data_IF_094278430582
#
_entry.id   IF_094278430582
#
_cell.length_a   1.000
_cell.length_b   1.000
_cell.length_c   1.000
_cell.angle_alpha   90.00
_cell.angle_beta   90.00
_cell.angle_gamma   90.00
#
_symmetry.space_group_name_H-M   'P 1'
#
loop_
_entity.id
_entity.type
_entity.pdbx_description
1 polymer ?
#
# COMPACT_ATOMS: atom_id res chain seq x y z
N UNK A 1 4.74 -21.98 -18.44
CA UNK A 1 5.16 -21.73 -17.65
C UNK A 1 4.18 -22.14 -16.12
N UNK A 2 4.87 -22.97 -15.25
CA UNK A 2 4.10 -23.08 -13.87
C UNK A 2 3.36 -22.01 -12.82
N UNK A 3 2.32 -21.99 -12.23
CA UNK A 3 1.85 -20.82 -11.70
C UNK A 3 2.82 -20.10 -10.74
N UNK A 4 3.99 -21.00 -9.82
CA UNK A 4 4.97 -20.97 -9.48
C UNK A 4 5.94 -19.97 -10.02
N UNK A 5 6.45 -19.98 -11.33
CA UNK A 5 7.43 -19.07 -12.07
C UNK A 5 6.77 -17.74 -12.16
N UNK A 6 5.43 -17.58 -12.71
CA UNK A 6 4.58 -16.43 -12.72
C UNK A 6 4.46 -15.77 -10.84
N UNK A 7 4.22 -16.36 -10.02
CA UNK A 7 4.63 -15.37 -8.95
C UNK A 7 5.66 -15.18 -8.32
N UNK A 8 6.82 -16.34 -8.63
CA UNK A 8 7.94 -15.70 -8.36
C UNK A 8 8.74 -14.49 -8.94
N UNK A 9 8.18 -14.63 -10.02
CA UNK A 9 8.39 -13.24 -10.93
C UNK A 9 7.92 -12.53 -10.50
N UNK A 10 6.28 -12.18 -9.73
CA UNK A 10 5.89 -11.34 -9.37
C UNK A 10 6.22 -10.41 -7.98
N UNK A 11 7.17 -11.37 -7.36
CA UNK A 11 7.69 -11.42 -6.36
C UNK A 11 8.37 -10.45 -6.29
N UNK A 12 9.87 -11.12 -7.15
CA UNK A 12 10.84 -10.17 -7.68
C UNK A 12 10.49 -8.65 -8.44
N UNK A 13 9.38 -8.45 -9.16
CA UNK A 13 8.93 -7.53 -9.99
C UNK A 13 8.18 -6.28 -9.08
N UNK A 14 7.56 -6.75 -7.86
CA UNK A 14 7.68 -6.11 -6.51
C UNK A 14 8.45 -5.61 -5.72
N UNK A 15 9.16 -6.31 -5.16
CA UNK A 15 10.38 -6.09 -4.58
C UNK A 15 11.50 -5.26 -5.43
N UNK A 16 11.63 -5.21 -6.67
CA UNK A 16 12.05 -3.99 -7.63
C UNK A 16 11.37 -3.33 -7.32
N UNK A 17 10.03 -2.72 -7.20
CA UNK A 17 9.54 -1.03 -7.03
C UNK A 17 10.00 -1.07 -5.69
N UNK A 18 9.81 -2.11 -4.69
CA UNK A 18 9.75 -1.25 -3.72
C UNK A 18 11.08 -0.58 -3.30
N UNK A 19 12.11 -1.31 -3.62
CA UNK A 19 13.30 -0.84 -3.34
C UNK A 19 13.61 0.87 -4.71
N UNK A 20 12.65 0.98 -5.68
CA UNK A 20 13.01 2.37 -6.22
C UNK A 20 12.85 3.43 -5.51
N UNK A 21 13.78 4.41 -6.09
CA UNK A 21 13.42 5.57 -5.71
C UNK A 21 12.16 6.19 -5.77
N UNK A 22 11.69 5.95 -6.57
CA UNK A 22 10.13 6.81 -7.20
C UNK A 22 9.30 5.68 -6.38
N UNK A 23 9.16 4.95 -5.89
CA UNK A 23 8.18 4.41 -4.55
C UNK A 23 8.50 5.13 -3.43
N UNK A 24 9.74 5.68 -2.77
CA UNK A 24 10.10 6.49 -1.80
C UNK A 24 9.35 7.43 -2.02
N UNK A 25 9.39 8.30 -3.03
CA UNK A 25 8.65 9.59 -3.10
C UNK A 25 7.24 9.38 -3.39
N UNK A 26 6.86 8.34 -4.03
CA UNK A 26 5.53 8.41 -3.39
C UNK A 26 4.92 8.07 -1.96
N UNK A 27 5.56 7.29 -1.39
CA UNK A 27 5.13 6.93 -0.03
C UNK A 27 5.51 8.07 0.46
N UNK A 28 6.52 9.39 0.37
CA UNK A 28 6.19 10.54 0.98
C UNK A 28 4.97 11.35 0.61
N UNK A 29 4.71 11.23 -0.44
CA UNK A 29 3.58 12.02 -1.18
C UNK A 29 2.35 11.67 -0.49
N UNK A 30 1.89 10.03 -0.60
CA UNK A 30 0.77 9.61 0.34
C UNK A 30 0.83 9.85 2.12
N UNK A 31 1.99 10.05 2.43
CA UNK A 31 2.03 10.28 4.02
C UNK A 31 1.84 11.97 4.13
N UNK A 32 2.32 12.90 3.07
CA UNK A 32 1.85 14.18 2.84
C UNK A 32 0.14 14.21 3.17
N UNK A 33 -0.12 13.38 2.08
CA UNK A 33 -1.64 13.57 2.08
C UNK A 33 -2.84 12.65 3.01
N UNK A 34 -2.11 11.78 3.86
CA UNK A 34 -3.19 11.28 4.58
C UNK A 34 -2.97 12.09 6.21
N UNK A 35 -1.60 13.78 6.09
CA UNK A 35 -2.16 14.06 7.25
C UNK A 35 -2.89 15.38 6.81
N UNK A 36 -3.34 15.58 5.50
CA UNK A 36 -4.13 16.73 5.18
C UNK A 36 -5.84 15.76 5.46
N UNK A 37 -5.95 14.53 5.33
CA UNK A 37 -7.64 13.80 5.17
C UNK A 37 -7.36 13.50 6.51
N UNK A 38 -6.69 13.84 7.36
CA UNK A 38 -7.05 13.14 8.57
C UNK A 38 -7.48 14.40 10.03
N UNK A 39 -7.53 15.52 9.21
CA UNK A 39 -7.82 16.93 9.44
C UNK A 39 -9.26 16.48 10.62
N UNK A 40 -9.58 16.05 10.90
CA UNK A 40 -10.84 16.25 11.57
C UNK A 40 -11.72 17.41 11.74
N UNK A 41 -11.11 18.45 11.85
CA UNK A 41 -11.46 19.83 12.69
C UNK A 41 -11.97 20.60 10.78
N UNK A 42 -11.59 19.73 9.63
CA UNK A 42 -12.29 20.31 8.68
C UNK A 42 -13.51 19.35 7.88
N UNK A 43 -13.71 18.17 8.70
CA UNK A 43 -14.95 17.29 8.70
C UNK A 43 -16.26 17.97 8.68
N UNK A 44 -16.94 18.08 7.35
CA UNK A 44 -18.61 18.86 7.42
C UNK A 44 -19.44 18.51 7.93
N UNK A 45 -19.54 16.58 7.82
CA UNK A 45 -20.77 16.01 7.85
C UNK A 45 -20.41 14.51 7.75
N UNK A 46 -21.27 13.58 8.01
CA UNK A 46 -21.07 12.14 8.10
C UNK A 46 -20.45 11.54 6.50
N UNK A 47 -21.38 12.16 5.72
CA UNK A 47 -21.03 12.03 4.45
C UNK A 47 -19.21 12.10 3.75
N UNK A 48 -18.63 13.22 4.34
CA UNK A 48 -17.31 13.84 4.01
C UNK A 48 -16.64 12.97 4.55
N UNK A 49 -16.57 12.47 5.67
CA UNK A 49 -16.27 12.13 6.98
C UNK A 49 -15.61 10.25 6.34
N UNK A 50 -16.92 9.91 6.01
CA UNK A 50 -17.15 8.19 4.71
C UNK A 50 -16.19 8.52 3.95
N UNK A 51 -15.80 9.62 2.95
CA UNK A 51 -15.05 9.61 1.99
C UNK A 51 -13.64 9.24 2.43
N UNK A 52 -13.55 10.69 2.94
CA UNK A 52 -11.72 10.71 4.05
C UNK A 52 -11.25 9.14 4.53
N UNK A 53 -12.62 8.83 5.13
CA UNK A 53 -12.46 6.92 5.47
C UNK A 53 -11.36 6.34 4.51
N UNK A 54 -12.25 6.73 3.39
CA UNK A 54 -11.98 5.82 2.34
C UNK A 54 -10.87 5.80 1.40
N UNK A 55 -10.66 7.53 1.14
CA UNK A 55 -9.38 7.66 1.02
C UNK A 55 -8.20 7.52 1.76
N UNK A 56 -8.20 7.00 2.87
CA UNK A 56 -7.20 6.66 4.05
C UNK A 56 -6.90 4.97 3.62
N UNK A 57 -7.98 4.52 3.95
CA UNK A 57 -8.22 3.17 3.69
C UNK A 57 -7.21 3.04 2.17
N UNK A 58 -7.58 3.20 1.03
CA UNK A 58 -6.85 3.17 -0.19
C UNK A 58 -4.91 3.58 0.10
N UNK A 59 -5.01 4.63 0.78
CA UNK A 59 -3.65 5.39 1.02
C UNK A 59 -2.79 3.79 1.90
N UNK A 60 -3.63 3.49 2.58
CA UNK A 60 -2.80 2.63 4.16
C UNK A 60 -2.61 1.04 3.12
N UNK A 61 -3.59 1.01 2.07
CA UNK A 61 -3.77 -1.02 0.83
C UNK A 61 -2.55 -0.33 0.25
N UNK A 62 -2.35 0.42 -0.32
CA UNK A 62 -0.91 0.82 -0.96
C UNK A 62 0.32 0.52 -0.34
N UNK A 63 -0.27 1.64 1.05
CA UNK A 63 1.65 1.80 2.16
C UNK A 63 1.62 0.23 2.57
N UNK A 64 0.95 -0.88 2.35
CA UNK A 64 0.94 -2.11 3.31
C UNK A 64 1.28 -2.93 2.13
N UNK A 65 1.54 -2.56 0.58
CA UNK A 65 1.72 -3.53 -0.17
C UNK A 65 2.97 -4.46 -0.08
N UNK A 66 3.82 -3.64 0.49
CA UNK A 66 5.00 -4.41 0.66
C UNK A 66 5.49 -5.47 1.97
N UNK A 67 4.75 -4.95 2.99
CA UNK A 67 4.16 -5.55 4.16
C UNK A 67 3.24 -7.14 3.37
N UNK A 68 2.37 -6.78 2.91
CA UNK A 68 1.74 -7.81 2.44
C UNK A 68 1.94 -8.94 1.06
N UNK A 69 3.18 -8.69 0.46
CA UNK A 69 4.03 -9.63 -0.10
C UNK A 69 4.94 -9.95 0.64
N UNK A 70 5.56 -9.99 1.60
CA UNK A 70 6.85 -10.26 2.63
C UNK A 70 5.83 -11.34 3.40
N UNK A 71 4.61 -11.08 3.32
CA UNK A 71 4.47 -12.31 4.59
C UNK A 71 3.62 -13.16 3.23
N UNK A 72 3.26 -12.73 2.15
CA UNK A 72 2.75 -14.12 1.21
C UNK A 72 4.49 -14.72 1.30
N UNK A 73 5.11 -14.60 0.87
CA UNK A 73 6.61 -15.03 0.36
C UNK A 73 6.94 -16.02 1.70
N UNK A 74 7.15 -15.36 3.08
CA UNK A 74 6.45 -16.75 4.79
C UNK A 74 5.69 -17.53 4.21
N UNK A 75 4.90 -16.98 4.20
CA UNK A 75 3.71 -18.71 4.05
C UNK A 75 3.71 -19.32 2.90
N UNK A 76 4.84 -18.98 1.97
CA UNK A 76 5.11 -20.10 1.16
C UNK A 76 5.96 -21.03 1.65
N UNK A 77 7.11 -20.37 2.03
CA UNK A 77 8.31 -20.78 2.63
C UNK A 77 7.82 -22.02 3.71
N UNK A 78 6.49 -22.15 4.48
CA UNK A 78 6.48 -22.88 5.57
C UNK A 78 5.43 -23.87 4.79
N UNK A 79 5.68 -24.27 3.60
CA UNK A 79 4.33 -25.19 2.82
C UNK A 79 5.09 -26.03 2.44
#
# INVERSE_FOLDING_TARGET
MSNLDEFEKYQRAMFALFRSEGWKYLCEELDTLKEDIDKVAVVRDNDDLRFRQGQMNVIARVTNLPYSVEQMERDEETV
#
